data_IF_267372384446
#
_entry.id   IF_267372384446
#
_cell.length_a   1.000
_cell.length_b   1.000
_cell.length_c   1.000
_cell.angle_alpha   90.00
_cell.angle_beta   90.00
_cell.angle_gamma   90.00
#
_symmetry.space_group_name_H-M   'P 1'
#
loop_
_entity.id
_entity.type
_entity.pdbx_description
1 polymer ?
#
# COMPACT_ATOMS: atom_id res chain seq x y z
N UNK A 1 -18.41 5.43 17.62
CA UNK A 1 -17.24 5.10 16.52
C UNK A 1 -16.02 4.81 16.46
N UNK A 2 -15.48 3.50 16.92
CA UNK A 2 -13.98 3.65 16.81
C UNK A 2 -13.38 4.18 16.25
N UNK A 3 -12.10 5.14 16.34
CA UNK A 3 -11.07 5.71 15.97
C UNK A 3 -10.19 5.05 14.87
N UNK A 4 -9.52 5.24 13.89
CA UNK A 4 -8.56 4.54 13.48
C UNK A 4 -6.92 4.03 14.58
N UNK A 5 -6.99 2.90 14.74
CA UNK A 5 -6.06 1.84 15.47
C UNK A 5 -4.96 2.03 14.67
N UNK A 6 -3.93 2.56 14.58
CA UNK A 6 -2.55 2.53 14.55
C UNK A 6 -1.73 1.01 14.42
N UNK A 7 -2.34 0.11 14.67
CA UNK A 7 -1.43 -0.92 15.37
C UNK A 7 -0.28 -1.59 14.67
N UNK A 8 0.33 -1.46 13.24
CA UNK A 8 0.84 -2.40 12.72
C UNK A 8 1.61 -1.65 12.55
N UNK A 9 3.45 -1.44 12.63
CA UNK A 9 4.18 -1.21 11.74
C UNK A 9 4.40 -1.80 10.12
N UNK A 10 4.29 -0.95 9.63
CA UNK A 10 4.75 -1.17 7.90
C UNK A 10 5.84 -0.09 7.40
N UNK A 11 6.56 -0.82 6.34
CA UNK A 11 7.35 -0.10 5.72
C UNK A 11 6.88 0.26 4.50
N UNK A 12 7.13 1.55 4.12
CA UNK A 12 6.58 1.93 3.02
C UNK A 12 7.81 1.87 1.96
N UNK A 13 7.63 1.76 0.66
CA UNK A 13 8.56 1.54 -0.38
C UNK A 13 8.25 2.36 -1.70
N UNK A 14 8.63 2.54 -1.91
CA UNK A 14 8.59 3.19 -3.51
C UNK A 14 9.46 2.04 -4.52
N UNK A 15 8.90 2.14 -6.22
CA UNK A 15 9.29 1.91 -6.92
C UNK A 15 10.21 2.62 -7.86
N UNK A 16 11.41 2.14 -7.71
CA UNK A 16 12.71 2.78 -8.52
C UNK A 16 13.21 2.50 -9.51
N UNK A 17 13.29 2.85 -10.78
CA UNK A 17 13.49 2.47 -11.89
C UNK A 17 15.40 2.45 -12.02
N UNK A 18 16.09 0.80 -12.32
CA UNK A 18 17.19 0.50 -12.13
C UNK A 18 17.72 0.01 -13.19
N UNK A 19 18.51 0.95 -14.00
CA UNK A 19 19.18 0.63 -15.36
C UNK A 19 19.74 -0.99 -15.02
N UNK A 20 19.83 -2.21 -16.33
CA UNK A 20 20.31 -3.17 -15.77
C UNK A 20 21.75 -3.43 -16.71
N UNK A 21 21.71 -2.26 -16.81
CA UNK A 21 23.45 -2.00 -17.60
C UNK A 21 23.52 -2.77 -19.22
N UNK A 22 21.93 -3.50 -20.02
CA UNK A 22 21.97 -4.11 -20.98
C UNK A 22 20.73 -3.47 -21.54
N UNK A 23 20.45 -2.34 -20.71
CA UNK A 23 19.33 -1.79 -22.26
C UNK A 23 17.95 -2.31 -21.65
N UNK A 24 17.77 -2.79 -20.34
CA UNK A 24 16.44 -3.09 -20.00
C UNK A 24 16.20 -2.40 -18.69
N UNK A 25 15.26 -2.53 -18.15
CA UNK A 25 14.52 -1.74 -17.30
C UNK A 25 14.01 -2.71 -15.78
N UNK A 26 14.68 -2.74 -14.72
CA UNK A 26 14.00 -3.31 -13.77
C UNK A 26 13.31 -2.95 -12.49
N UNK A 27 12.52 -3.19 -11.85
CA UNK A 27 11.46 -2.13 -10.71
C UNK A 27 12.31 -2.60 -9.87
N UNK A 28 12.99 -1.99 -8.97
CA UNK A 28 13.33 -2.16 -7.56
C UNK A 28 12.79 -1.63 -6.93
N UNK A 29 12.61 -1.98 -5.54
CA UNK A 29 11.79 -1.19 -4.56
C UNK A 29 12.74 -1.06 -3.41
N UNK A 30 12.33 -0.08 -3.23
CA UNK A 30 13.32 1.18 -2.33
C UNK A 30 12.78 1.56 -0.67
N UNK A 31 13.11 1.32 0.46
CA UNK A 31 12.48 1.64 1.74
C UNK A 31 12.67 2.93 1.73
N UNK A 32 11.38 3.46 1.98
CA UNK A 32 11.58 5.61 2.44
C UNK A 32 11.36 4.94 3.95
N UNK A 33 10.39 4.00 4.53
CA UNK A 33 10.82 4.32 5.87
C UNK A 33 9.78 3.50 6.66
N UNK A 34 9.24 3.48 8.35
CA UNK A 34 8.56 2.80 8.65
C UNK A 34 7.14 3.48 9.01
N UNK A 35 6.13 3.35 9.01
CA UNK A 35 4.89 4.24 9.24
C UNK A 35 3.96 3.27 10.36
N UNK A 36 3.32 3.68 11.01
CA UNK A 36 2.08 2.94 11.87
C UNK A 36 0.91 2.93 10.99
N UNK A 37 0.52 2.40 10.66
CA UNK A 37 -0.99 2.08 9.98
C UNK A 37 -1.63 0.91 10.56
N UNK A 38 -3.30 1.03 10.84
CA UNK A 38 -4.48 0.26 11.19
C UNK A 38 -4.66 -0.02 9.79
N UNK A 39 -4.80 -1.77 9.79
CA UNK A 39 -5.42 -2.49 8.63
C UNK A 39 -7.01 -3.32 8.96
N UNK A 40 -7.37 -2.98 7.57
CA UNK A 40 -9.06 -3.83 7.52
C UNK A 40 -9.08 -4.48 6.36
N UNK A 41 -9.16 -5.73 6.55
CA UNK A 41 -9.70 -6.17 5.33
C UNK A 41 -10.62 -6.31 4.45
N UNK A 42 -10.97 -5.53 3.45
CA UNK A 42 -11.92 -5.46 2.72
C UNK A 42 -12.29 -6.78 2.55
N UNK A 43 -13.55 -7.10 2.30
CA UNK A 43 -14.48 -8.53 1.68
C UNK A 43 -13.98 -8.35 0.31
N UNK A 44 -13.06 -8.93 -0.49
CA UNK A 44 -12.70 -8.76 -1.77
C UNK A 44 -14.03 -9.23 -2.55
N UNK A 45 -14.48 -8.23 -3.47
CA UNK A 45 -15.43 -8.55 -4.79
C UNK A 45 -14.31 -9.56 -5.23
N UNK A 46 -15.26 -10.44 -5.81
CA UNK A 46 -14.58 -11.60 -6.74
C UNK A 46 -14.21 -10.82 -7.98
N UNK A 47 -13.03 -10.73 -8.36
CA UNK A 47 -12.91 -9.91 -9.97
C UNK A 47 -13.23 -11.23 -10.29
N UNK A 48 -14.36 -11.53 -11.06
CA UNK A 48 -14.14 -12.34 -12.34
C UNK A 48 -13.69 -12.25 -13.14
N UNK A 49 -12.58 -12.68 -13.24
CA UNK A 49 -11.62 -12.21 -14.88
C UNK A 49 -12.07 -13.55 -15.33
N UNK A 50 -12.22 -13.47 -16.48
CA UNK A 50 -12.00 -14.80 -17.66
C UNK A 50 -10.28 -15.24 -17.84
N UNK A 51 -10.81 -16.77 -17.26
CA UNK A 51 -9.11 -17.32 -16.85
C UNK A 51 -8.47 -17.07 -15.51
N UNK A 52 -9.28 -18.22 -14.74
CA UNK A 52 -8.30 -18.40 -12.80
C UNK A 52 -8.91 -17.45 -12.31
N UNK A 53 -9.95 -17.33 -11.15
CA UNK A 53 -9.86 -16.68 -9.79
C UNK A 53 -8.56 -16.82 -8.89
N UNK A 54 -7.81 -15.67 -8.87
CA UNK A 54 -6.85 -15.57 -8.26
C UNK A 54 -7.63 -14.25 -6.91
N UNK A 55 -8.01 -15.27 -5.80
CA UNK A 55 -8.44 -14.93 -4.55
C UNK A 55 -7.62 -13.61 -3.93
N UNK A 56 -7.83 -12.34 -4.25
CA UNK A 56 -6.87 -11.29 -4.37
C UNK A 56 -7.62 -10.50 -3.35
N UNK A 57 -7.01 -10.53 -1.94
CA UNK A 57 -7.70 -9.62 -0.77
C UNK A 57 -7.41 -8.22 -1.05
N UNK A 58 -8.24 -7.63 -1.07
CA UNK A 58 -8.15 -6.09 -0.85
C UNK A 58 -8.10 -5.83 0.23
N UNK A 59 -7.21 -4.48 0.94
CA UNK A 59 -7.14 -3.99 2.13
C UNK A 59 -7.69 -2.40 2.16
N UNK A 60 -7.57 -2.13 3.26
CA UNK A 60 -8.03 -0.49 3.86
C UNK A 60 -6.90 -0.45 4.89
N UNK A 61 -5.65 0.46 4.57
CA UNK A 61 -4.68 0.44 4.98
C UNK A 61 -4.98 1.81 5.56
N UNK A 62 -5.58 2.64 7.03
CA UNK A 62 -5.54 3.71 7.52
C UNK A 62 -4.07 4.42 7.94
N UNK A 63 -3.36 5.17 7.96
CA UNK A 63 -1.80 5.47 8.44
C UNK A 63 -2.30 7.10 8.55
N UNK A 64 -1.45 8.04 9.58
CA UNK A 64 -1.51 9.19 10.00
C UNK A 64 -0.74 10.20 8.44
N UNK A 65 -1.55 11.49 8.36
CA UNK A 65 -0.71 11.82 7.07
C UNK A 65 0.25 12.04 7.33
N UNK A 66 1.12 12.53 6.36
CA UNK A 66 2.49 13.00 6.61
C UNK A 66 1.97 14.62 5.67
N UNK A 67 2.62 15.40 5.84
CA UNK A 67 2.37 16.79 4.96
C UNK A 67 2.39 16.72 4.01
N UNK A 68 2.32 17.19 2.88
CA UNK A 68 2.09 17.49 1.52
C UNK A 68 3.50 17.34 0.66
N UNK A 69 3.56 16.59 0.14
CA UNK A 69 5.04 16.76 -0.30
C UNK A 69 6.26 15.76 0.25
N UNK A 70 5.61 15.65 1.81
CA UNK A 70 6.67 14.49 2.63
C UNK A 70 6.77 13.20 1.91
N UNK A 71 7.86 12.53 1.83
CA UNK A 71 7.82 11.63 1.48
C UNK A 71 7.64 10.08 2.41
N UNK A 72 7.11 10.46 3.08
CA UNK A 72 6.60 9.53 4.27
C UNK A 72 4.86 9.63 3.64
N UNK A 73 4.81 10.37 2.98
CA UNK A 73 2.77 10.16 2.53
C UNK A 73 2.90 9.21 1.41
N UNK A 74 2.05 8.00 1.68
CA UNK A 74 2.15 7.41 0.84
C UNK A 74 1.25 7.99 -0.55
N UNK A 75 1.65 7.13 -1.88
CA UNK A 75 1.61 7.37 -3.05
C UNK A 75 1.00 6.42 -3.89
N UNK A 76 -0.03 6.65 -4.75
CA UNK A 76 -0.17 5.88 -5.44
C UNK A 76 0.93 4.61 -6.57
N UNK A 77 1.31 3.13 -6.59
CA UNK A 77 2.02 2.37 -6.62
C UNK A 77 3.40 2.29 -6.45
N UNK A 78 3.11 2.73 -5.00
CA UNK A 78 3.84 2.72 -3.85
C UNK A 78 3.87 0.82 -3.40
N UNK A 79 4.13 0.49 -2.11
CA UNK A 79 3.93 -0.74 -1.75
C UNK A 79 4.17 -0.75 -0.24
N UNK A 80 3.26 -1.26 1.05
CA UNK A 80 3.49 -1.59 2.28
C UNK A 80 3.90 -2.54 2.60
N UNK A 81 5.10 -3.17 3.10
CA UNK A 81 5.70 -4.19 3.59
C UNK A 81 5.43 -4.40 4.80
N UNK A 82 4.60 -5.95 5.32
CA UNK A 82 4.96 -6.45 6.84
C UNK A 82 5.37 -7.65 6.88
N UNK A 83 6.55 -7.81 7.23
CA UNK A 83 7.64 -8.81 6.97
C UNK A 83 7.63 -9.37 5.59
N UNK A 84 7.08 -10.45 5.16
CA UNK A 84 6.93 -11.30 4.10
C UNK A 84 5.55 -10.65 3.26
N UNK A 85 4.55 -10.36 3.94
CA UNK A 85 3.91 -9.68 3.13
C UNK A 85 3.40 -8.08 2.32
N UNK A 86 3.29 -8.15 1.08
CA UNK A 86 2.94 -7.09 0.53
C UNK A 86 2.06 -6.81 -0.35
N UNK A 87 1.80 -5.41 0.22
CA UNK A 87 0.59 -4.55 -0.02
C UNK A 87 0.65 -3.64 -1.14
N UNK A 88 0.23 -3.31 -2.07
CA UNK A 88 0.63 -2.95 -3.49
C UNK A 88 -0.27 -1.62 -2.75
N UNK A 89 -0.16 -0.19 -3.44
CA UNK A 89 -1.20 0.85 -2.52
C UNK A 89 -1.88 0.93 -4.28
N UNK A 90 -3.16 1.29 -4.10
CA UNK A 90 -3.61 1.36 -5.53
C UNK A 90 -4.27 2.88 -5.72
N UNK A 91 -5.06 2.91 -4.41
CA UNK A 91 -5.44 4.66 -4.44
C UNK A 91 -5.52 4.98 -2.84
N UNK A 92 -5.36 6.58 -2.96
CA UNK A 92 -5.53 6.82 -1.76
C UNK A 92 -6.61 7.88 -1.07
N UNK A 93 -7.08 7.93 -0.23
CA UNK A 93 -8.44 8.52 0.19
C UNK A 93 -8.16 9.41 1.49
N UNK A 94 -8.30 10.91 1.48
CA UNK A 94 -8.34 11.16 2.84
C UNK A 94 -9.50 10.73 3.52
N UNK A 95 -9.26 10.36 4.50
CA UNK A 95 -10.14 10.12 6.00
C UNK A 95 -10.85 10.87 6.90
N UNK A 96 -10.48 12.03 7.16
CA UNK A 96 -10.90 13.20 7.28
C UNK A 96 -10.75 14.88 6.58
N UNK A 97 -11.24 15.57 6.66
CA UNK A 97 -11.21 16.93 6.38
C UNK A 97 -10.42 17.49 6.37
N UNK A 98 -9.74 17.28 8.15
CA UNK A 98 -8.04 17.70 8.25
C UNK A 98 -7.06 17.60 7.99
N UNK A 99 -7.34 16.25 6.43
CA UNK A 99 -6.14 15.52 6.07
C UNK A 99 -5.31 15.03 6.62
N UNK A 100 -5.32 14.57 8.02
CA UNK A 100 -4.62 14.09 9.24
C UNK A 100 -4.55 12.53 9.06
N UNK A 101 -5.80 11.94 8.45
CA UNK A 101 -5.47 10.57 7.94
C UNK A 101 -5.63 10.46 6.84
N UNK A 102 -4.61 9.09 6.15
CA UNK A 102 -5.13 8.89 4.52
C UNK A 102 -5.42 6.85 5.06
N UNK A 103 -6.20 7.08 3.73
CA UNK A 103 -6.43 5.52 3.96
C UNK A 103 -5.98 5.03 2.47
N UNK A 104 -5.20 4.10 2.66
CA UNK A 104 -4.35 3.56 1.82
C UNK A 104 -5.38 2.05 0.77
N UNK A 105 -5.75 2.59 -0.02
CA UNK A 105 -6.36 0.93 -0.70
C UNK A 105 -5.72 0.47 -1.21
N UNK A 106 -5.01 -0.56 -0.80
CA UNK A 106 -3.90 -1.41 -0.89
C UNK A 106 -4.42 -3.35 -1.27
N UNK A 107 -3.65 -3.83 -2.50
CA UNK A 107 -3.99 -5.19 -3.19
C UNK A 107 -2.60 -5.82 -2.37
N UNK A 108 -2.93 -7.34 -1.59
CA UNK A 108 -2.25 -8.20 -1.35
C UNK A 108 -1.50 -8.75 -2.90
N UNK A 109 0.00 -8.68 -2.80
CA UNK A 109 0.44 -9.10 -3.39
C UNK A 109 1.06 -10.45 -2.78
N UNK A 110 0.73 -11.75 -3.51
CA UNK A 110 1.07 -12.96 -3.34
C UNK A 110 -0.13 -13.52 -1.68
N UNK A 111 -1.37 -13.97 -2.83
CA UNK A 111 -2.21 -14.75 -2.56
C UNK A 111 -2.54 -15.94 -3.18
N UNK A 112 -1.86 -17.31 -3.60
CA UNK A 112 -2.67 -18.64 -3.90
C UNK A 112 -3.53 -19.01 -2.80
#
# INVERSE_FOLDING_TARGET
>A
MSGPDPRHRLILEAPERASDGMGGQTTVWRALGAIWAGMRASTGREARGEVGAVSVVSWAITTRAAPAGDPRRPRPGQRLRMGERLFRIEAIAETDAGGRWLTCHAREEGGA
#
